data_IF_903270291051
#
_entry.id   IF_903270291051
#
_cell.length_a   1.000
_cell.length_b   1.000
_cell.length_c   1.000
_cell.angle_alpha   90.00
_cell.angle_beta   90.00
_cell.angle_gamma   90.00
#
_symmetry.space_group_name_H-M   'P 1'
#
loop_
_entity.id
_entity.type
_entity.pdbx_description
1 polymer ?
#
# COMPACT_ATOMS: atom_id res chain seq x y z
N UNK A 1 -0.41 -6.08 -7.34
CA UNK A 1 -0.84 -5.35 -8.19
C UNK A 1 -1.62 -4.55 -7.88
N UNK A 2 -1.84 -3.14 -7.86
CA UNK A 2 -3.02 -1.89 -7.18
C UNK A 2 -3.36 -1.15 -9.01
N UNK A 3 -5.25 -1.19 -9.07
CA UNK A 3 -5.74 -0.38 -9.67
C UNK A 3 -6.52 0.79 -8.97
N UNK A 4 -6.49 2.24 -10.24
CA UNK A 4 -7.90 2.88 -9.28
C UNK A 4 -8.78 2.96 -10.25
N UNK A 5 -9.61 4.11 -10.04
CA UNK A 5 -10.55 4.34 -11.03
C UNK A 5 -10.90 4.58 -12.31
N UNK A 6 -9.44 5.16 -12.77
CA UNK A 6 -8.88 5.68 -13.97
C UNK A 6 -8.76 4.42 -15.17
N UNK A 7 -8.53 3.02 -14.22
CA UNK A 7 -8.15 2.07 -14.73
C UNK A 7 -6.47 1.91 -15.15
N UNK A 8 -5.75 3.21 -14.35
CA UNK A 8 -4.29 3.23 -14.03
C UNK A 8 -3.74 2.15 -13.28
N UNK A 9 -2.48 0.93 -13.50
CA UNK A 9 -2.57 0.14 -13.03
C UNK A 9 -0.98 0.81 -12.30
N UNK A 10 -1.07 -0.04 -10.63
CA UNK A 10 0.45 0.41 -9.72
C UNK A 10 1.33 -1.18 -9.64
N UNK A 11 1.90 -1.13 -10.13
CA UNK A 11 3.43 -2.21 -9.51
C UNK A 11 4.03 -2.15 -8.81
N UNK A 12 4.12 -2.50 -7.59
CA UNK A 12 4.76 -2.20 -5.96
C UNK A 12 6.04 -3.19 -6.58
N UNK A 13 7.19 -2.68 -6.61
CA UNK A 13 8.46 -3.79 -6.33
C UNK A 13 8.90 -3.16 -5.21
N UNK A 14 10.54 -3.76 -5.02
CA UNK A 14 10.84 -3.69 -3.75
C UNK A 14 11.70 -1.72 -4.06
N UNK A 15 11.83 -1.83 -4.69
CA UNK A 15 12.47 -0.57 -4.68
C UNK A 15 11.83 0.50 -5.48
N UNK A 16 10.82 0.48 -6.15
CA UNK A 16 10.38 1.47 -7.38
C UNK A 16 8.70 1.07 -7.03
N UNK A 17 7.88 1.62 -7.59
CA UNK A 17 6.41 1.91 -7.85
C UNK A 17 6.88 2.30 -9.67
N UNK A 18 6.03 1.64 -10.59
CA UNK A 18 5.72 1.65 -12.07
C UNK A 18 4.05 1.95 -11.92
N UNK A 19 3.79 3.60 -11.76
CA UNK A 19 2.63 3.58 -12.58
C UNK A 19 2.06 3.99 -13.89
N UNK A 20 1.53 2.61 -14.29
CA UNK A 20 1.42 2.68 -16.06
C UNK A 20 0.03 3.08 -16.18
N UNK A 21 -0.46 4.29 -17.69
CA UNK A 21 -1.27 4.49 -18.31
C UNK A 21 -1.58 2.92 -19.19
N UNK A 22 -0.66 2.95 -20.24
CA UNK A 22 -0.85 2.14 -20.97
C UNK A 22 0.39 0.82 -20.88
N UNK A 23 0.44 0.50 -21.90
CA UNK A 23 1.42 -0.81 -21.86
C UNK A 23 3.11 0.42 -22.43
N UNK A 24 3.03 1.53 -23.43
CA UNK A 24 3.90 2.42 -23.93
C UNK A 24 4.00 3.75 -23.14
N UNK A 25 2.83 4.15 -21.87
CA UNK A 25 2.74 4.84 -20.94
C UNK A 25 2.82 4.76 -19.79
N UNK A 26 4.15 5.09 -19.09
CA UNK A 26 4.23 4.88 -17.32
C UNK A 26 5.30 5.81 -16.91
N UNK A 27 4.99 5.84 -15.26
CA UNK A 27 5.98 6.49 -14.62
C UNK A 27 6.86 5.29 -13.83
N UNK A 28 7.71 6.45 -13.12
CA UNK A 28 8.66 4.91 -12.16
C UNK A 28 8.69 6.03 -11.21
N UNK A 29 8.60 5.67 -10.00
CA UNK A 29 8.66 6.04 -8.88
C UNK A 29 9.43 5.53 -7.86
N UNK A 30 10.39 5.88 -7.25
CA UNK A 30 11.41 5.33 -6.22
C UNK A 30 10.37 4.94 -5.18
N UNK A 31 10.50 3.94 -4.57
CA UNK A 31 9.75 3.59 -3.30
C UNK A 31 9.74 4.56 -1.87
N UNK A 32 11.48 4.65 -1.66
CA UNK A 32 11.85 5.54 -0.90
C UNK A 32 11.11 6.93 -0.76
N UNK A 33 10.11 7.36 -1.89
CA UNK A 33 9.53 9.07 -1.98
C UNK A 33 8.21 9.10 -1.93
N UNK A 34 7.57 7.77 -1.58
CA UNK A 34 6.31 6.95 -1.60
C UNK A 34 6.32 6.87 0.43
N UNK A 35 5.13 7.32 0.81
CA UNK A 35 4.82 7.77 2.04
C UNK A 35 3.62 6.17 2.06
N UNK A 36 3.60 5.15 2.87
CA UNK A 36 2.58 4.58 2.95
C UNK A 36 1.65 4.80 4.40
N UNK A 37 0.59 5.02 4.66
CA UNK A 37 0.00 4.96 5.63
C UNK A 37 -1.27 4.01 6.11
N UNK A 38 -0.88 3.40 7.52
CA UNK A 38 -1.85 2.39 7.68
C UNK A 38 -3.02 2.67 8.63
N UNK A 39 -4.01 2.17 8.62
CA UNK A 39 -5.49 2.45 9.26
C UNK A 39 -5.75 1.27 9.24
N UNK A 40 -6.53 0.66 10.83
CA UNK A 40 -7.79 -0.55 10.95
C UNK A 40 -8.83 -0.06 10.48
N UNK A 41 -9.93 -0.65 9.77
CA UNK A 41 -11.29 -0.01 9.50
C UNK A 41 -11.96 -1.30 9.78
N UNK A 42 -12.83 -1.08 10.58
CA UNK A 42 -14.38 -1.61 10.73
C UNK A 42 -15.23 -1.76 9.02
N UNK A 43 -15.70 -3.03 8.53
CA UNK A 43 -16.66 -2.24 7.83
C UNK A 43 -17.60 -3.86 7.77
N UNK A 44 -18.66 -3.43 7.24
CA UNK A 44 -19.45 -4.35 7.34
C UNK A 44 -19.75 -5.55 5.99
N UNK A 45 -19.42 -6.90 5.77
CA UNK A 45 -19.68 -7.50 4.44
C UNK A 45 -20.23 -7.68 4.08
N UNK A 46 -21.21 -7.28 2.88
CA UNK A 46 -22.16 -7.77 2.71
C UNK A 46 -22.22 -9.34 1.84
N UNK A 47 -21.32 -9.15 1.40
CA UNK A 47 -20.61 -10.37 0.24
C UNK A 47 -20.47 -11.65 1.32
N UNK A 48 -19.40 -12.84 0.49
CA UNK A 48 -18.75 -13.49 1.06
C UNK A 48 -17.23 -13.35 1.80
N UNK A 49 -17.46 -13.53 3.36
CA UNK A 49 -16.18 -12.92 3.49
C UNK A 49 -14.73 -13.67 3.20
N UNK A 50 -13.85 -12.92 2.90
CA UNK A 50 -12.23 -13.21 2.58
C UNK A 50 -11.97 -14.32 3.31
N UNK A 51 -11.24 -15.54 2.94
CA UNK A 51 -11.03 -16.54 4.27
C UNK A 51 -9.63 -15.98 4.86
N UNK A 52 -9.17 -14.90 4.34
CA UNK A 52 -8.24 -14.16 5.26
C UNK A 52 -8.11 -12.98 6.14
N UNK A 53 -10.03 -12.77 6.26
CA UNK A 53 -10.21 -12.12 7.16
C UNK A 53 -10.79 -12.28 8.60
N UNK A 54 -10.31 -11.03 9.57
CA UNK A 54 -10.77 -11.38 10.76
C UNK A 54 -12.28 -10.91 10.56
N UNK A 55 -13.21 -11.44 11.48
CA UNK A 55 -14.61 -10.96 12.06
C UNK A 55 -14.23 -10.54 13.72
N UNK A 56 -14.72 -9.49 13.65
CA UNK A 56 -14.84 -9.07 14.97
C UNK A 56 -15.60 -8.72 15.76
N UNK A 57 -16.94 -9.24 14.84
CA UNK A 57 -18.49 -8.61 15.21
C UNK A 57 -19.86 -9.24 14.44
N UNK A 58 -20.84 -9.52 14.84
CA UNK A 58 -21.84 -9.27 13.65
C UNK A 58 -22.88 -8.37 14.14
N UNK A 59 -23.31 -7.86 13.43
CA UNK A 59 -24.26 -6.94 12.78
C UNK A 59 -25.66 -6.87 12.67
N UNK A 60 -26.77 -6.30 12.67
CA UNK A 60 -27.71 -6.40 11.78
C UNK A 60 -27.66 -6.03 10.33
N UNK A 61 -27.99 -6.14 9.00
CA UNK A 61 -28.06 -5.40 7.90
C UNK A 61 -28.45 -3.94 7.83
N UNK A 62 -29.61 -3.94 8.68
CA UNK A 62 -30.45 -2.54 9.07
C UNK A 62 -30.14 -2.71 10.46
N UNK A 63 -29.75 -1.50 11.06
CA UNK A 63 -29.41 -1.21 12.49
C UNK A 63 -30.48 0.06 12.75
N UNK A 64 -31.15 0.10 14.00
CA UNK A 64 -31.76 1.19 14.87
C UNK A 64 -31.24 1.81 15.50
N UNK A 65 -31.49 2.93 16.29
CA UNK A 65 -30.74 3.97 16.89
C UNK A 65 -29.94 3.26 17.53
N UNK A 66 -30.21 2.47 18.38
CA UNK A 66 -29.84 1.64 19.72
C UNK A 66 -28.95 0.32 19.33
N UNK A 67 -28.34 0.06 17.94
CA UNK A 67 -27.64 -0.51 17.37
C UNK A 67 -27.95 -2.09 16.84
N UNK A 68 -29.41 -2.51 17.88
CA UNK A 68 -30.62 -3.80 17.34
C UNK A 68 -30.92 -4.12 16.15
N UNK A 69 -31.61 -5.14 15.47
CA UNK A 69 -32.14 -5.07 14.66
C UNK A 69 -33.89 -3.98 14.20
N UNK A 70 -33.26 -3.52 13.12
CA UNK A 70 -34.65 -2.06 12.46
C UNK A 70 -35.54 -3.47 12.31
N UNK A 71 -36.83 -3.37 12.72
CA UNK A 71 -38.31 -4.18 13.16
C UNK A 71 -38.87 -3.70 11.84
N UNK A 72 -38.58 -2.84 11.42
CA UNK A 72 -39.41 -2.47 10.00
C UNK A 72 -39.19 -3.29 8.40
N UNK A 73 -37.98 -3.71 8.53
CA UNK A 73 -37.51 -4.87 7.64
C UNK A 73 -38.06 -6.32 8.21
N UNK A 74 -38.73 -6.75 7.41
CA UNK A 74 -39.39 -8.48 7.71
C UNK A 74 -37.68 -8.97 7.61
N UNK A 75 -37.06 -8.79 6.60
CA UNK A 75 -36.09 -9.77 6.41
C UNK A 75 -34.66 -8.85 6.64
N UNK A 76 -33.99 -9.06 7.84
CA UNK A 76 -33.16 -8.66 8.48
C UNK A 76 -31.87 -9.15 9.15
N UNK A 77 -30.64 -9.61 8.25
CA UNK A 77 -30.11 -10.97 8.63
C UNK A 77 -28.90 -10.02 9.17
N UNK A 78 -28.42 -10.85 10.36
CA UNK A 78 -27.17 -10.14 10.82
C UNK A 78 -25.73 -10.54 9.50
N UNK A 79 -25.15 -9.09 10.00
CA UNK A 79 -23.71 -9.49 8.81
C UNK A 79 -22.33 -9.15 9.62
N UNK A 80 -21.40 -10.15 9.06
CA UNK A 80 -20.11 -10.03 9.97
C UNK A 80 -19.57 -8.46 9.85
N UNK A 81 -19.05 -8.06 10.66
CA UNK A 81 -18.10 -6.84 11.05
C UNK A 81 -16.92 -7.66 11.06
N UNK A 82 -16.09 -7.25 10.08
CA UNK A 82 -14.67 -7.83 9.30
C UNK A 82 -13.92 -6.07 9.98
N UNK A 83 -12.22 -6.59 10.22
CA UNK A 83 -11.13 -5.83 10.31
C UNK A 83 -10.64 -5.75 8.76
N UNK A 84 -10.72 -4.79 7.84
CA UNK A 84 -9.85 -3.88 6.92
C UNK A 84 -8.64 -3.57 7.50
N UNK A 85 -7.66 -3.88 6.68
CA UNK A 85 -6.40 -3.15 6.63
C UNK A 85 -6.68 -2.08 5.18
N UNK A 86 -6.22 -0.71 5.66
CA UNK A 86 -6.24 0.38 4.95
C UNK A 86 -4.87 1.11 4.67
N UNK A 87 -4.41 0.77 3.27
CA UNK A 87 -3.23 1.41 2.97
C UNK A 87 -3.53 3.23 2.22
N UNK A 88 -3.35 4.00 3.17
CA UNK A 88 -3.02 5.44 2.11
C UNK A 88 -1.78 5.79 1.50
N UNK A 89 -1.72 6.05 0.20
CA UNK A 89 -0.80 6.25 -0.88
C UNK A 89 -0.83 8.03 -0.87
N UNK A 90 0.12 9.21 0.10
CA UNK A 90 0.05 10.11 -0.33
C UNK A 90 -0.05 10.17 -1.59
N UNK A 91 0.94 10.07 -2.01
CA UNK A 91 2.04 10.34 -3.50
C UNK A 91 0.68 10.63 -4.83
N UNK A 92 0.13 9.42 -4.41
CA UNK A 92 -0.90 9.47 -5.74
C UNK A 92 -2.71 9.57 -5.54
N UNK A 93 -2.69 10.02 -3.76
CA UNK A 93 -3.95 10.48 -3.64
C UNK A 93 -4.93 9.28 -3.51
N UNK A 94 -4.41 7.92 -3.05
CA UNK A 94 -4.86 6.76 -3.42
C UNK A 94 -5.09 6.10 -1.94
N UNK A 95 -5.97 5.40 -1.55
CA UNK A 95 -6.27 4.38 -0.30
C UNK A 95 -6.97 3.12 -0.88
N UNK A 96 -6.33 2.17 -0.40
CA UNK A 96 -6.88 1.01 -1.00
C UNK A 96 -7.01 0.11 0.22
N UNK A 97 -8.24 -1.02 0.14
CA UNK A 97 -8.41 -2.14 1.47
C UNK A 97 -7.59 -3.19 1.17
N UNK A 98 -7.30 -3.90 2.11
CA UNK A 98 -7.43 -5.24 2.27
C UNK A 98 -7.98 -6.14 3.55
N UNK A 99 -8.51 -7.45 3.08
CA UNK A 99 -8.94 -8.37 3.65
C UNK A 99 -8.52 -8.36 5.12
N UNK A 100 -7.08 -8.50 4.96
CA UNK A 100 -5.96 -8.55 6.47
C UNK A 100 -5.44 -7.67 6.62
N UNK A 101 -6.43 -7.31 7.85
CA UNK A 101 -5.29 -6.11 8.14
C UNK A 101 -4.36 -6.48 9.22
N UNK A 102 -3.70 -7.72 9.54
CA UNK A 102 -2.41 -7.74 9.88
C UNK A 102 -1.23 -7.63 9.25
N UNK A 103 -1.83 -8.37 7.97
CA UNK A 103 -0.97 -8.58 7.19
C UNK A 103 -0.31 -7.02 6.50
N UNK A 104 -1.16 -6.03 5.92
CA UNK A 104 -1.10 -4.82 5.90
C UNK A 104 -0.16 -4.50 6.75
N UNK A 105 -0.59 -4.17 8.50
CA UNK A 105 0.32 -3.68 8.96
C UNK A 105 1.33 -4.31 9.39
N UNK A 106 1.85 -5.79 9.07
CA UNK A 106 3.21 -5.97 9.13
C UNK A 106 4.06 -5.14 8.22
N UNK A 107 3.36 -5.15 6.86
CA UNK A 107 4.11 -4.69 5.61
C UNK A 107 4.25 -3.35 5.67
N UNK A 108 3.78 -2.49 6.17
CA UNK A 108 3.80 -0.92 6.23
C UNK A 108 4.82 -0.93 7.72
N UNK A 109 4.97 -1.82 8.32
CA UNK A 109 5.47 -1.66 9.53
C UNK A 109 7.06 -2.06 9.24
N UNK A 110 7.18 -2.90 8.27
CA UNK A 110 8.85 -3.75 7.85
C UNK A 110 9.03 -2.38 6.94
N UNK A 111 8.11 -1.86 5.90
CA UNK A 111 8.66 -1.01 5.44
C UNK A 111 9.44 0.40 5.77
N UNK A 112 8.75 0.64 7.10
CA UNK A 112 9.34 1.94 7.28
C UNK A 112 10.39 1.73 8.67
N UNK A 113 10.62 0.55 9.49
CA UNK A 113 11.66 0.02 9.34
C UNK A 113 12.84 -0.32 8.29
N UNK A 114 12.59 -0.17 7.40
CA UNK A 114 13.75 -0.34 5.91
C UNK A 114 13.93 0.83 5.67
N UNK A 115 12.80 1.92 5.62
CA UNK A 115 13.75 3.09 5.45
C UNK A 115 14.37 4.08 5.79
N UNK A 116 14.31 3.39 7.28
CA UNK A 116 14.90 4.20 8.76
C UNK A 116 16.30 4.16 8.49
N UNK A 117 16.41 2.49 8.58
CA UNK A 117 17.77 1.68 7.95
C UNK A 117 18.99 2.85 6.45
N UNK A 118 17.89 2.95 5.40
CA UNK A 118 18.81 3.34 4.54
C UNK A 118 18.95 4.81 5.14
N UNK A 119 18.54 5.41 5.66
CA UNK A 119 18.60 7.03 5.87
C UNK A 119 19.84 7.31 6.60
N UNK A 120 19.97 6.22 7.50
CA UNK A 120 21.43 5.86 8.80
C UNK A 120 22.96 5.69 7.38
N UNK A 121 22.19 4.74 6.33
CA UNK A 121 23.66 4.11 5.45
C UNK A 121 24.12 5.53 4.42
N UNK A 122 22.54 6.48 4.33
CA UNK A 122 22.97 7.35 3.37
C UNK A 122 23.79 9.02 4.11
N UNK A 123 24.24 8.67 5.72
CA UNK A 123 24.76 9.55 6.03
C UNK A 123 26.54 9.35 5.93
N UNK A 124 26.59 8.44 5.32
CA UNK A 124 28.11 7.87 4.91
C UNK A 124 28.69 8.55 3.83
N UNK A 125 28.96 10.08 3.76
CA UNK A 125 29.80 11.04 2.48
C UNK A 125 29.68 10.16 1.25
N UNK A 126 28.64 10.50 0.72
CA UNK A 126 28.43 10.44 -0.90
C UNK A 126 29.75 11.09 -1.32
N UNK A 127 30.08 12.18 -0.75
CA UNK A 127 30.92 12.95 -1.65
C UNK A 127 32.19 12.16 -2.55
N UNK A 128 33.07 11.18 -1.52
CA UNK A 128 33.89 10.43 -1.45
C UNK A 128 34.08 10.00 -2.62
N UNK A 129 32.64 8.58 -3.06
CA UNK A 129 32.48 7.68 -4.20
C UNK A 129 32.31 8.67 -4.96
N UNK A 130 32.08 9.55 -5.34
CA UNK A 130 31.82 10.02 -6.71
C UNK A 130 33.30 10.35 -7.45
N UNK A 131 34.27 11.04 -6.42
CA UNK A 131 35.26 10.94 -7.03
C UNK A 131 36.24 9.64 -7.56
N UNK A 132 35.91 8.56 -7.00
CA UNK A 132 36.84 7.49 -6.90
C UNK A 132 35.67 6.66 -8.11
N UNK A 133 35.40 7.16 -8.55
CA UNK A 133 34.70 6.81 -10.08
C UNK A 133 34.58 7.16 -11.21
N UNK A 134 35.19 8.36 -11.68
CA UNK A 134 34.78 8.99 -12.68
C UNK A 134 35.82 7.98 -13.89
N UNK A 135 35.40 7.48 -14.32
CA UNK A 135 36.40 7.00 -15.49
C UNK A 135 36.70 7.88 -16.63
N UNK A 136 37.56 8.47 -16.45
CA UNK A 136 38.52 9.22 -17.36
C UNK A 136 38.45 8.92 -18.76
N UNK A 137 38.39 10.00 -19.37
CA UNK A 137 38.29 9.76 -21.16
C UNK A 137 39.43 9.10 -21.62
N UNK A 138 40.56 9.38 -21.03
CA UNK A 138 41.85 8.55 -21.13
C UNK A 138 41.81 7.16 -20.86
N UNK A 139 40.70 6.52 -20.40
CA UNK A 139 40.69 4.96 -20.36
C UNK A 139 39.70 4.46 -22.30
N UNK A 140 39.12 5.56 -22.84
CA UNK A 140 38.69 5.18 -23.85
C UNK A 140 39.72 5.09 -25.26
N UNK A 141 40.81 6.15 -24.54
CA UNK A 141 41.47 6.22 -25.83
C UNK A 141 42.62 5.21 -26.03
N UNK A 142 42.75 4.63 -25.06
CA UNK A 142 44.01 3.60 -24.79
C UNK A 142 43.69 2.14 -25.20
N UNK A 143 42.53 1.84 -26.12
CA UNK A 143 42.05 0.50 -26.92
C UNK A 143 42.17 0.81 -28.52
N UNK A 144 43.19 2.05 -29.02
CA UNK A 144 43.29 1.57 -30.41
C UNK A 144 44.71 1.82 -30.66
#
# INVERSE_FOLDING_TARGET
MLRDSDGTIYYIYPRYIIKAHSSTSFDVFPIETINFKYRRTRCMEESTVPADSKILDYTYQYVNKNGGPDKRYVYNPQRPVISYGEIEIDKFNLAYQFSNADAVENFVTAYNVWLDKTSDENNINTQSLVEQNKITENYFNTIN
#
